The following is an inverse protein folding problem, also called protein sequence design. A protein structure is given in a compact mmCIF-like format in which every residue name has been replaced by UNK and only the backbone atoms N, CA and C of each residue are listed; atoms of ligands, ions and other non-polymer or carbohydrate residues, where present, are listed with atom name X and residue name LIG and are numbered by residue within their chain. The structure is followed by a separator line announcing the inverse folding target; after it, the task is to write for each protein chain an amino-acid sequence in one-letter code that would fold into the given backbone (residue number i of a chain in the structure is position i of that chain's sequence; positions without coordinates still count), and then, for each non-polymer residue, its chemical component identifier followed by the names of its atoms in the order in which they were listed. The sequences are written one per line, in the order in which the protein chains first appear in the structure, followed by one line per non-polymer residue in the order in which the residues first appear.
data_IF_969114256278
#
_entry.id   IF_969114256278
#
_cell.length_a   1.000
_cell.length_b   1.000
_cell.length_c   1.000
_cell.angle_alpha   90.00
_cell.angle_beta   90.00
_cell.angle_gamma   90.00
#
_symmetry.space_group_name_H-M   'P 1'
#
loop_
_entity.id
_entity.type
_entity.pdbx_description
1 polymer ?
#
# COMPACT_ATOMS: atom_id res chain seq x y z
N UNK A 1 -3.08 18.56 11.23
CA UNK A 1 -3.68 17.30 11.34
C UNK A 1 -3.51 16.15 12.41
N UNK A 2 -4.23 15.16 13.10
CA UNK A 2 -3.98 14.44 14.14
C UNK A 2 -2.71 13.01 13.41
N UNK A 3 -1.36 12.86 13.97
CA UNK A 3 -0.63 11.68 13.32
C UNK A 3 -1.05 10.57 13.98
N UNK A 4 -1.61 9.33 12.83
CA UNK A 4 -2.36 8.44 12.78
C UNK A 4 -1.40 7.46 13.83
N UNK A 5 -2.14 6.67 14.83
CA UNK A 5 -1.10 5.34 15.35
C UNK A 5 -0.82 4.56 14.46
N UNK A 6 -1.20 4.14 13.63
CA UNK A 6 -1.59 2.97 12.35
C UNK A 6 -1.56 4.06 10.86
N UNK A 7 -0.75 4.48 10.68
CA UNK A 7 -0.33 5.06 9.02
C UNK A 7 -1.20 4.52 8.00
N UNK A 8 -1.72 5.14 7.23
CA UNK A 8 -2.45 4.75 6.02
C UNK A 8 -1.81 4.77 4.92
N UNK A 9 -1.22 4.19 4.13
CA UNK A 9 -0.41 4.03 2.32
C UNK A 9 -1.50 4.32 1.83
N UNK A 10 -1.73 4.91 0.70
CA UNK A 10 -2.19 4.44 -0.48
C UNK A 10 -1.56 4.46 -1.97
N UNK A 11 -1.40 3.11 -2.47
CA UNK A 11 -0.37 3.22 -3.35
C UNK A 11 -1.50 2.90 -5.18
N UNK A 12 -1.07 3.91 -6.00
CA UNK A 12 -1.53 4.23 -7.10
C UNK A 12 -0.65 4.96 -7.97
N UNK A 13 -0.47 4.42 -9.79
CA UNK A 13 0.63 4.97 -10.57
C UNK A 13 0.08 6.63 -10.19
N UNK A 14 1.11 7.29 -10.58
CA UNK A 14 1.41 8.97 -10.46
C UNK A 14 0.23 9.88 -11.57
N UNK A 15 0.67 8.82 -12.78
CA UNK A 15 -0.35 8.89 -13.77
C UNK A 15 -1.95 8.81 -13.58
N UNK A 16 -2.53 8.30 -12.66
CA UNK A 16 -3.57 8.10 -12.52
C UNK A 16 -4.43 9.02 -11.57
N UNK A 17 -4.54 10.30 -11.74
CA UNK A 17 -5.22 11.72 -10.94
C UNK A 17 -6.51 11.41 -10.72
N UNK A 18 -7.57 11.09 -11.41
CA UNK A 18 -8.81 10.61 -11.40
C UNK A 18 -9.05 9.46 -10.50
N UNK A 19 -8.17 8.77 -10.28
CA UNK A 19 -8.60 7.71 -8.88
C UNK A 19 -7.46 8.37 -7.52
N UNK A 20 -6.84 8.12 -7.98
CA UNK A 20 -6.09 9.46 -6.97
C UNK A 20 -6.85 10.72 -6.08
N UNK A 21 -7.96 11.47 -7.02
CA UNK A 21 -8.54 12.24 -6.81
C UNK A 21 -9.84 11.56 -5.91
N UNK A 22 -10.43 10.81 -6.27
CA UNK A 22 -11.43 9.53 -6.28
C UNK A 22 -11.36 9.56 -4.58
N UNK A 23 -10.49 8.38 -4.15
CA UNK A 23 -9.99 7.73 -2.65
C UNK A 23 -9.67 8.61 -1.93
N UNK A 24 -8.88 10.44 -2.48
CA UNK A 24 -8.46 11.51 -1.63
C UNK A 24 -9.97 11.70 -0.91
N UNK A 25 -10.76 12.55 -1.52
CA UNK A 25 -12.23 12.93 -1.39
C UNK A 25 -12.82 11.39 -0.56
N UNK A 26 -12.63 10.48 -0.89
CA UNK A 26 -13.27 9.70 0.09
C UNK A 26 -12.77 9.67 1.58
N UNK A 27 -11.23 9.62 1.71
CA UNK A 27 -10.85 9.42 2.76
C UNK A 27 -11.19 10.86 3.79
N UNK A 28 -10.85 11.56 2.83
CA UNK A 28 -11.13 13.19 3.56
C UNK A 28 -12.87 13.61 4.12
N UNK A 29 -13.68 12.62 3.44
CA UNK A 29 -15.40 12.26 3.91
C UNK A 29 -14.95 11.77 5.36
N UNK A 30 -14.17 10.98 5.50
CA UNK A 30 -14.07 10.09 6.74
C UNK A 30 -13.34 10.52 7.86
N UNK A 31 -12.39 11.69 7.63
CA UNK A 31 -11.06 12.26 8.07
C UNK A 31 -10.54 11.10 8.71
N UNK A 32 -9.74 10.86 7.19
CA UNK A 32 -8.89 9.77 7.49
C UNK A 32 -6.84 10.75 6.98
N UNK A 33 -6.24 10.19 7.72
CA UNK A 33 -5.18 10.95 7.24
C UNK A 33 -4.04 9.97 6.26
N UNK A 34 -3.49 10.33 5.65
CA UNK A 34 -2.84 8.68 4.60
C UNK A 34 -1.74 9.87 4.16
N UNK A 35 -0.79 8.64 3.29
CA UNK A 35 0.30 9.02 2.82
C UNK A 35 0.29 8.56 0.90
N UNK A 36 0.15 9.25 0.40
CA UNK A 36 0.02 8.67 -1.33
C UNK A 36 1.47 8.30 -1.51
N UNK A 37 1.65 7.06 -2.22
CA UNK A 37 3.16 6.45 -2.30
C UNK A 37 2.63 5.94 -4.26
N UNK A 38 3.63 6.88 -5.18
CA UNK A 38 3.78 6.76 -6.33
C UNK A 38 4.36 5.53 -6.30
N UNK A 39 3.21 4.51 -7.43
CA UNK A 39 3.84 2.98 -7.56
C UNK A 39 4.24 2.73 -8.54
N UNK A 40 4.78 1.70 -8.96
CA UNK A 40 5.99 1.80 -10.14
C UNK A 40 5.32 1.21 -11.77
N UNK A 41 5.73 1.84 -12.60
CA UNK A 41 4.92 1.32 -13.58
C UNK A 41 5.96 0.49 -14.38
N UNK A 42 4.82 -0.71 -14.70
CA UNK A 42 5.62 -1.81 -15.54
C UNK A 42 6.41 -1.32 -16.82
N UNK A 43 5.93 -0.33 -17.36
CA UNK A 43 6.92 -0.30 -18.54
C UNK A 43 8.02 0.29 -18.01
N UNK A 44 8.62 1.02 -16.96
CA UNK A 44 9.74 1.23 -16.24
C UNK A 44 10.58 0.01 -16.16
N UNK A 45 10.28 -0.60 -16.28
CA UNK A 45 11.28 -1.84 -15.79
C UNK A 45 12.04 -2.28 -17.08
N UNK A 46 13.13 -2.27 -16.86
CA UNK A 46 14.26 -2.82 -18.11
C UNK A 46 13.91 -4.68 -18.35
N UNK A 47 14.13 -4.36 -19.66
CA UNK A 47 14.07 -5.94 -19.97
C UNK A 47 15.06 -6.98 -19.58
N UNK A 48 16.48 -6.49 -18.97
CA UNK A 48 17.54 -6.67 -18.63
C UNK A 48 16.91 -7.44 -17.35
N UNK A 49 16.53 -6.25 -16.76
CA UNK A 49 15.77 -6.74 -14.80
C UNK A 49 14.73 -8.13 -14.89
N UNK A 50 13.60 -7.53 -15.82
CA UNK A 50 12.88 -8.92 -16.25
C UNK A 50 13.26 -10.29 -16.68
N UNK A 51 14.39 -10.29 -17.50
CA UNK A 51 15.15 -11.52 -17.95
C UNK A 51 15.42 -11.90 -16.55
N UNK A 52 16.46 -11.51 -15.88
CA UNK A 52 17.36 -11.80 -14.44
C UNK A 52 16.13 -12.62 -13.61
N UNK A 53 14.95 -11.97 -13.51
CA UNK A 53 14.10 -12.32 -12.51
C UNK A 53 13.34 -13.95 -13.20
N UNK A 54 13.53 -13.96 -14.42
CA UNK A 54 12.99 -15.20 -15.33
C UNK A 54 13.77 -16.04 -15.05
N UNK A 55 15.21 -16.12 -15.52
CA UNK A 55 16.47 -17.06 -14.94
C UNK A 55 16.26 -17.25 -13.46
N UNK A 56 16.43 -16.55 -12.56
CA UNK A 56 15.86 -16.68 -10.97
C UNK A 56 15.31 -17.43 -10.70
N UNK A 57 13.84 -17.43 -11.02
CA UNK A 57 12.75 -18.10 -10.49
C UNK A 57 12.07 -18.93 -11.27
N UNK A 58 13.03 -19.32 -12.97
CA UNK A 58 12.69 -19.87 -13.77
C UNK A 58 10.91 -20.18 -14.29
N UNK A 59 10.75 -18.57 -14.13
CA UNK A 59 8.91 -18.65 -14.37
C UNK A 59 8.85 -16.98 -15.04
N UNK A 60 7.82 -17.05 -16.37
CA UNK A 60 7.99 -15.67 -16.86
C UNK A 60 7.38 -14.46 -15.77
N UNK A 61 8.27 -13.93 -15.78
CA UNK A 61 7.46 -12.54 -14.89
C UNK A 61 7.15 -11.29 -15.40
N UNK A 62 5.82 -11.18 -15.21
CA UNK A 62 4.72 -10.40 -15.82
C UNK A 62 5.48 -8.73 -15.13
N UNK A 63 6.01 -7.86 -16.33
CA UNK A 63 6.00 -6.23 -15.96
C UNK A 63 5.18 -5.69 -15.06
N UNK A 64 4.32 -5.54 -15.20
CA UNK A 64 2.85 -5.15 -14.05
C UNK A 64 2.81 -5.72 -12.70
N UNK A 65 3.06 -7.54 -13.12
CA UNK A 65 3.24 -8.50 -11.59
C UNK A 65 4.53 -7.48 -10.32
N UNK A 66 5.51 -7.61 -11.24
CA UNK A 66 7.03 -7.33 -10.76
C UNK A 66 6.60 -5.79 -10.49
N UNK A 67 6.33 -5.03 -10.93
CA UNK A 67 5.77 -3.74 -10.61
C UNK A 67 5.25 -2.97 -9.12
N UNK A 68 3.99 -3.97 -9.25
CA UNK A 68 3.12 -3.98 -7.93
C UNK A 68 3.76 -4.64 -6.92
N UNK A 69 5.08 -5.55 -7.29
CA UNK A 69 5.55 -6.12 -6.21
C UNK A 69 6.56 -5.08 -5.46
N UNK A 70 7.70 -4.67 -6.40
CA UNK A 70 8.13 -3.12 -6.15
C UNK A 70 7.43 -2.30 -5.78
N UNK A 71 6.34 -1.95 -5.66
CA UNK A 71 5.25 -0.84 -5.08
C UNK A 71 5.22 -1.24 -3.77
N UNK A 72 4.44 -2.41 -3.61
CA UNK A 72 4.53 -2.90 -2.40
C UNK A 72 5.60 -3.13 -1.16
N UNK A 73 7.04 -3.41 -1.67
CA UNK A 73 8.16 -3.56 -1.32
C UNK A 73 8.84 -2.11 -1.05
N UNK A 74 8.15 -1.05 -1.45
CA UNK A 74 8.77 -0.06 -0.91
C UNK A 74 8.36 0.65 0.22
N UNK A 75 6.52 0.44 0.33
CA UNK A 75 5.58 0.54 1.31
C UNK A 75 6.46 0.14 2.76
N UNK A 76 6.13 -1.95 2.56
CA UNK A 76 7.14 -2.53 3.38
C UNK A 76 8.80 -1.62 4.30
N UNK A 77 9.31 -1.14 3.26
CA UNK A 77 10.65 -0.41 3.67
C UNK A 77 10.00 0.52 4.34
N UNK A 78 9.35 1.77 4.15
CA UNK A 78 8.73 2.51 5.14
C UNK A 78 8.36 2.16 6.23
N UNK A 79 7.45 1.20 6.27
CA UNK A 79 6.75 0.81 7.35
C UNK A 79 8.04 0.39 8.36
N UNK A 80 9.57 -0.68 8.48
CA UNK A 80 10.06 -1.10 8.42
C UNK A 80 10.92 0.12 9.17
N UNK A 81 11.52 1.32 8.39
CA UNK A 81 12.08 2.11 8.55
C UNK A 81 11.45 3.49 9.67
N UNK A 82 10.04 3.24 9.32
CA UNK A 82 9.11 4.35 10.43
C UNK A 82 9.31 3.81 11.79
N UNK A 83 9.65 2.54 12.56
CA UNK A 83 8.95 1.47 13.37
C UNK A 83 7.91 1.70 13.42
N UNK A 84 6.74 1.42 13.13
CA UNK A 84 5.33 1.10 13.40
C UNK A 84 4.87 0.09 13.19
N UNK A 85 4.15 -0.55 13.99
CA UNK A 85 4.02 -1.66 14.44
C UNK A 85 2.85 -2.34 13.77
N UNK A 86 1.91 -1.33 13.22
CA UNK A 86 0.52 -1.34 12.34
C UNK A 86 1.07 -0.91 11.31
N UNK A 87 -0.06 -1.20 10.28
CA UNK A 87 0.16 -0.21 8.85
C UNK A 87 -1.25 -0.33 7.44
N UNK A 88 -1.63 -0.11 7.37
CA UNK A 88 -2.62 -0.14 6.22
C UNK A 88 -2.38 -0.03 5.06
N UNK A 89 -2.58 -0.54 4.08
CA UNK A 89 -1.81 -0.35 2.56
C UNK A 89 -3.32 -0.47 1.61
N UNK A 90 -3.90 0.42 1.20
CA UNK A 90 -5.26 0.57 0.07
C UNK A 90 -4.58 0.51 -1.22
N UNK A 91 -5.13 0.00 -2.18
CA UNK A 91 -4.90 0.30 -3.53
C UNK A 91 -5.81 1.83 -4.02
N UNK A 92 -5.90 2.57 -4.97
CA UNK A 92 -6.29 3.07 -5.17
C UNK A 92 -7.81 3.42 -6.19
N UNK A 93 -8.26 1.96 -6.29
CA UNK A 93 -9.62 1.42 -6.19
C UNK A 93 -10.44 1.21 -4.91
N UNK A 94 -9.94 1.26 -3.82
CA UNK A 94 -10.65 1.13 -2.57
C UNK A 94 -11.43 1.94 -2.50
N UNK A 95 -12.57 1.02 -1.92
CA UNK A 95 -13.81 2.13 -1.35
C UNK A 95 -13.61 2.23 -0.14
N UNK A 96 -13.63 3.08 -0.09
CA UNK A 96 -13.70 3.90 1.20
C UNK A 96 -15.26 4.28 2.08
N UNK A 97 -16.03 3.00 2.79
CA UNK A 97 -17.47 3.47 3.22
C UNK A 97 -17.46 3.48 4.79
N UNK A 98 -18.12 3.55 5.42
CA UNK A 98 -18.17 3.62 7.04
C UNK A 98 -17.93 2.45 7.67
N UNK A 99 -18.08 1.17 7.55
CA UNK A 99 -17.33 0.09 8.04
C UNK A 99 -16.38 0.22 8.30
N UNK A 100 -15.13 0.40 6.99
CA UNK A 100 -14.23 0.45 6.49
C UNK A 100 -13.49 1.52 7.81
N UNK A 101 -13.90 3.12 7.23
CA UNK A 101 -13.89 3.93 8.35
C UNK A 101 -13.83 3.76 9.87
N UNK A 102 -15.18 3.06 10.36
CA UNK A 102 -15.05 2.83 11.68
C UNK A 102 -13.95 1.65 12.29
N UNK A 103 -13.61 0.63 10.95
CA UNK A 103 -12.74 -0.06 11.61
C UNK A 103 -10.97 0.66 11.89
N UNK A 104 -10.82 1.95 10.69
CA UNK A 104 -9.61 2.46 10.75
C UNK A 104 -9.60 2.85 12.48
N UNK A 105 -10.97 3.54 12.30
CA UNK A 105 -10.56 4.34 14.10
C UNK A 105 -10.53 3.74 15.05
N UNK A 106 -10.82 2.42 14.94
CA UNK A 106 -10.67 1.47 16.36
C UNK A 106 -9.58 0.95 16.65
N UNK A 107 -8.73 0.69 15.47
CA UNK A 107 -7.20 0.44 15.29
C UNK A 107 -6.29 1.52 15.74
N UNK A 108 -6.78 2.83 15.59
CA UNK A 108 -6.24 3.65 16.31
C UNK A 108 -6.68 4.18 17.63
N UNK A 109 -7.53 3.45 17.87
CA UNK A 109 -7.67 3.48 19.22
C UNK A 109 -7.26 2.79 20.44
N UNK A 110 -6.51 2.62 19.16
CA UNK A 110 -5.29 0.92 19.72
C UNK A 110 -5.79 -0.67 20.34
N UNK A 111 -6.92 -0.87 19.54
CA UNK A 111 -7.65 -2.27 19.86
C UNK A 111 -6.87 -2.95 18.99
N UNK A 112 -5.63 -2.88 18.18
CA UNK A 112 -4.34 -3.84 17.49
C UNK A 112 -4.44 -4.78 18.49
N UNK A 113 -4.43 -5.50 20.02
CA UNK A 113 -4.46 -6.51 20.53
C UNK A 113 -5.33 -7.46 19.92
N UNK A 114 -6.12 -7.06 19.57
CA UNK A 114 -7.41 -8.28 18.57
C UNK A 114 -6.92 -8.97 17.33
N UNK A 115 -5.79 -8.08 16.58
CA UNK A 115 -4.98 -8.25 15.47
C UNK A 115 -4.57 -9.93 15.59
N UNK A 116 -4.47 -10.97 15.08
CA UNK A 116 -3.35 -11.67 14.54
C UNK A 116 -2.37 -11.27 14.33
N UNK A 117 -1.16 -11.36 14.77
CA UNK A 117 0.29 -11.20 13.97
C UNK A 117 0.49 -12.63 12.83
N UNK A 118 0.13 -12.20 11.52
CA UNK A 118 0.32 -13.39 10.51
C UNK A 118 1.52 -13.48 10.46
N UNK A 119 2.83 -14.23 11.01
CA UNK A 119 4.59 -14.35 10.84
C UNK A 119 4.24 -14.70 9.53
N UNK A 120 4.58 -14.25 8.52
CA UNK A 120 4.77 -14.86 7.04
C UNK A 120 6.56 -15.21 7.37
N UNK A 121 6.49 -16.65 7.73
CA UNK A 121 8.21 -17.20 7.74
C UNK A 121 8.50 -17.62 6.09
N UNK A 122 9.31 -17.50 5.18
CA UNK A 122 9.88 -17.56 3.82
C UNK A 122 11.43 -17.82 4.34
#
# INVERSE_FOLDING_TARGET
MKKNNVPIFIVSLKKDIERRNIITRSLLEQNLSWTMVDAVEGNELSHNYLNSLNLKYNKPSHPNEVACSLSHQSIYKKIIDSDVEWAIILEDDAIIDSPLSDFIHELERGKTSQLKKIISTY
#
